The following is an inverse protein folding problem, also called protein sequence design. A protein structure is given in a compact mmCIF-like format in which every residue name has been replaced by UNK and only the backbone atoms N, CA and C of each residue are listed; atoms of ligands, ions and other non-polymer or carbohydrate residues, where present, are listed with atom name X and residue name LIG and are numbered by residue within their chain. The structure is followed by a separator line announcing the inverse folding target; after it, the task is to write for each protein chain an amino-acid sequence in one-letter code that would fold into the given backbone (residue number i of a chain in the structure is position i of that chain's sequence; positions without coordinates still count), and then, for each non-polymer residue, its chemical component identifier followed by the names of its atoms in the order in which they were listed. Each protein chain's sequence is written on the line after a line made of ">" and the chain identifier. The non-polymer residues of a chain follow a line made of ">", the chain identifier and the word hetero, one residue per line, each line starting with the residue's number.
data_IF_948027849503
#
_entry.id   IF_948027849503
#
_cell.length_a   1.000
_cell.length_b   1.000
_cell.length_c   1.000
_cell.angle_alpha   90.00
_cell.angle_beta   90.00
_cell.angle_gamma   90.00
#
_symmetry.space_group_name_H-M   'P 1'
#
loop_
_entity.id
_entity.type
_entity.pdbx_description
1 polymer ?
#
# COMPACT_ATOMS: atom_id res chain seq x y z
N UNK A 1 -12.23 -8.31 -15.90
CA UNK A 1 -12.83 -8.14 -14.33
C UNK A 1 -11.65 -8.47 -13.55
N UNK A 2 -10.88 -9.25 -13.92
CA UNK A 2 -9.58 -9.21 -12.70
C UNK A 2 -8.68 -8.80 -12.36
N UNK A 3 -8.53 -8.35 -13.56
CA UNK A 3 -6.80 -7.08 -14.00
C UNK A 3 -7.17 -5.97 -12.93
N UNK A 4 -8.34 -6.00 -13.30
CA UNK A 4 -8.92 -4.10 -12.43
C UNK A 4 -8.87 -4.40 -10.73
N UNK A 5 -9.38 -5.78 -10.21
CA UNK A 5 -9.26 -6.01 -9.02
C UNK A 5 -7.26 -6.29 -8.24
N UNK A 6 -6.32 -6.95 -9.49
CA UNK A 6 -5.50 -6.85 -9.13
C UNK A 6 -3.96 -5.57 -8.84
N UNK A 7 -4.84 -4.54 -10.13
CA UNK A 7 -4.42 -3.35 -10.10
C UNK A 7 -4.93 -2.50 -8.61
N UNK A 8 -5.96 -2.96 -8.12
CA UNK A 8 -6.31 -2.03 -6.90
C UNK A 8 -5.71 -2.97 -5.85
N UNK A 9 -5.35 -4.19 -5.85
CA UNK A 9 -4.61 -4.42 -4.72
C UNK A 9 -3.47 -3.83 -4.98
N UNK A 10 -2.61 -4.29 -5.77
CA UNK A 10 -0.79 -3.58 -5.97
C UNK A 10 -1.20 -2.06 -5.88
N UNK A 11 -2.15 -1.06 -6.01
CA UNK A 11 -1.54 0.02 -6.11
C UNK A 11 -1.98 0.48 -4.18
N UNK A 12 -2.64 -0.18 -3.61
CA UNK A 12 -3.47 -0.39 -2.08
C UNK A 12 -2.57 -0.78 -1.33
N UNK A 13 -1.35 -1.69 -1.82
CA UNK A 13 -0.31 -2.23 -1.21
C UNK A 13 1.04 -1.41 -0.97
N UNK A 14 0.92 -1.05 -2.04
CA UNK A 14 2.58 -0.26 -2.28
C UNK A 14 2.14 0.81 -3.06
N UNK A 15 1.62 1.29 -3.02
CA UNK A 15 1.34 2.97 -3.99
C UNK A 15 0.40 3.90 -3.12
N UNK A 16 -0.38 3.36 -1.93
CA UNK A 16 -1.28 4.43 -1.71
C UNK A 16 -0.75 4.94 0.03
N UNK A 17 0.16 5.84 -0.19
CA UNK A 17 0.47 6.71 1.07
C UNK A 17 -0.97 7.33 1.72
N UNK A 18 -0.65 7.56 2.84
CA UNK A 18 -1.41 7.70 4.14
C UNK A 18 -0.78 8.91 4.86
N UNK A 19 -0.98 10.25 5.17
CA UNK A 19 -0.40 11.07 6.24
C UNK A 19 0.07 10.20 7.44
N UNK A 20 -1.23 9.36 8.16
CA UNK A 20 -0.63 9.01 9.06
C UNK A 20 0.39 7.77 9.27
N UNK A 21 1.00 7.32 7.76
CA UNK A 21 1.94 6.33 8.09
C UNK A 21 3.28 7.20 7.68
N UNK A 22 3.57 8.75 8.12
CA UNK A 22 4.61 9.45 7.54
C UNK A 22 5.04 9.65 6.22
N UNK A 23 3.83 9.46 5.97
CA UNK A 23 4.49 8.96 4.20
C UNK A 23 4.53 7.95 3.43
N UNK A 24 4.95 6.73 4.21
CA UNK A 24 5.03 5.57 3.55
C UNK A 24 3.82 4.54 3.18
N UNK A 25 4.25 4.04 2.06
CA UNK A 25 3.60 2.61 2.01
C UNK A 25 2.89 1.75 2.78
N UNK A 26 2.03 1.30 2.69
CA UNK A 26 0.76 0.46 3.62
C UNK A 26 2.32 -1.52 3.64
N UNK A 27 3.14 -1.72 2.73
CA UNK A 27 4.20 -2.50 2.76
C UNK A 27 5.37 -1.62 3.81
N UNK A 28 5.70 -0.58 3.51
CA UNK A 28 7.12 0.08 3.96
C UNK A 28 6.61 0.01 5.64
N UNK A 29 5.64 0.79 5.87
CA UNK A 29 5.22 0.94 6.80
C UNK A 29 5.31 -0.12 8.53
N UNK A 30 4.62 -1.42 7.22
CA UNK A 30 4.62 -2.74 8.01
C UNK A 30 5.98 -3.25 8.59
N UNK A 31 6.98 -3.43 7.73
CA UNK A 31 8.30 -3.82 7.31
C UNK A 31 9.05 -2.29 8.65
N UNK A 32 8.66 -1.49 8.77
CA UNK A 32 9.30 -1.06 10.22
C UNK A 32 8.61 -1.35 11.61
N UNK A 33 7.38 -1.57 11.29
CA UNK A 33 6.67 -2.10 12.57
C UNK A 33 7.32 -3.90 13.32
N UNK A 34 7.86 -4.23 12.54
CA UNK A 34 8.39 -5.37 12.85
C UNK A 34 10.23 -5.82 13.42
#
# INVERSE_FOLDING_TARGET
>A
MRQQIVKYIEYYNNDRIKLKLNGLSPVNYRTQAA
#
